data_IF_564987700963
#
_entry.id   IF_564987700963
#
_cell.length_a   1.000
_cell.length_b   1.000
_cell.length_c   1.000
_cell.angle_alpha   90.00
_cell.angle_beta   90.00
_cell.angle_gamma   90.00
#
_symmetry.space_group_name_H-M   'P 1'
#
loop_
_entity.id
_entity.type
_entity.pdbx_description
1 polymer ?
#
# COMPACT_ATOMS: atom_id res chain seq x y z
N UNK A 1 -4.69 -23.91 1.81
CA UNK A 1 -3.96 -25.05 2.25
C UNK A 1 -2.95 -25.50 1.21
N UNK A 2 -1.91 -24.81 1.28
CA UNK A 2 -0.45 -25.40 0.91
C UNK A 2 0.75 -24.71 1.36
N UNK A 3 1.04 -25.37 2.42
CA UNK A 3 2.43 -25.05 2.94
C UNK A 3 3.66 -25.51 2.00
N UNK A 4 4.34 -24.66 1.56
CA UNK A 4 5.82 -24.84 0.89
C UNK A 4 6.74 -24.51 2.24
N UNK A 5 7.72 -25.19 2.89
CA UNK A 5 8.37 -25.04 4.03
C UNK A 5 9.44 -24.13 3.23
N UNK A 6 10.39 -23.32 3.55
CA UNK A 6 11.04 -21.94 3.42
C UNK A 6 11.37 -21.17 1.80
N UNK A 7 10.82 -19.95 2.06
CA UNK A 7 11.02 -19.03 1.01
C UNK A 7 10.23 -17.65 1.27
N UNK A 8 10.46 -16.79 1.68
CA UNK A 8 10.13 -15.60 2.23
C UNK A 8 9.64 -14.56 0.93
N UNK A 9 7.94 -15.11 1.22
CA UNK A 9 7.39 -13.79 0.37
C UNK A 9 5.78 -14.76 -0.52
N UNK A 10 4.95 -13.91 0.26
CA UNK A 10 3.19 -14.55 -0.44
C UNK A 10 2.89 -13.32 -1.26
N UNK A 11 2.27 -12.78 -1.91
CA UNK A 11 1.85 -11.19 -2.40
C UNK A 11 0.09 -12.00 -2.12
N UNK A 12 -0.25 -11.28 -1.17
CA UNK A 12 -1.94 -11.28 -1.07
C UNK A 12 -2.55 -10.46 -2.10
N UNK A 13 -3.49 -10.53 -2.95
CA UNK A 13 -3.95 -10.11 -4.14
C UNK A 13 -5.43 -9.82 -3.38
N UNK A 14 -6.01 -8.82 -2.50
CA UNK A 14 -6.61 -7.96 -2.40
C UNK A 14 -7.71 -7.67 -3.44
N UNK A 15 -9.01 -7.75 -3.49
CA UNK A 15 -9.97 -7.72 -3.86
C UNK A 15 -10.53 -6.35 -4.55
N UNK A 16 -10.40 -5.65 -5.05
CA UNK A 16 -10.72 -4.38 -5.65
C UNK A 16 -10.83 -3.93 -7.54
N UNK A 17 -11.63 -3.29 -7.89
CA UNK A 17 -11.60 -3.00 -9.43
C UNK A 17 -10.32 -1.92 -9.57
N UNK A 18 -9.10 -2.79 -10.07
CA UNK A 18 -8.26 -2.14 -11.03
C UNK A 18 -8.80 -2.61 -12.29
N UNK A 19 -8.15 -1.86 -13.21
CA UNK A 19 -7.95 -2.22 -14.53
C UNK A 19 -7.08 -3.29 -15.31
N UNK A 20 -7.40 -4.56 -14.57
CA UNK A 20 -7.19 -5.84 -14.99
C UNK A 20 -7.61 -6.41 -15.65
N UNK A 21 -7.30 -6.18 -17.27
CA UNK A 21 -8.43 -6.80 -18.16
C UNK A 21 -8.10 -8.18 -18.38
N UNK A 22 -7.68 -9.01 -17.25
CA UNK A 22 -7.49 -10.50 -17.11
C UNK A 22 -8.90 -10.71 -15.85
N UNK A 23 -8.92 -10.05 -15.29
CA UNK A 23 -9.45 -10.63 -13.68
C UNK A 23 -10.13 -9.21 -13.16
N UNK A 24 -11.61 -8.57 -13.21
CA UNK A 24 -11.77 -7.47 -12.56
C UNK A 24 -12.40 -7.24 -11.37
N UNK A 25 -12.66 -8.25 -10.83
CA UNK A 25 -12.92 -8.60 -9.30
C UNK A 25 -11.57 -8.40 -8.51
N UNK A 26 -9.95 -8.19 -8.93
CA UNK A 26 -8.62 -8.09 -8.48
C UNK A 26 -7.84 -7.07 -8.68
N UNK A 27 -7.43 -6.32 -7.63
CA UNK A 27 -6.46 -5.62 -8.01
C UNK A 27 -4.84 -5.71 -8.60
N UNK A 28 -4.02 -5.22 -9.03
CA UNK A 28 -2.44 -4.95 -9.26
C UNK A 28 -2.11 -4.58 -8.23
N UNK A 29 -2.12 -5.35 -6.88
CA UNK A 29 -1.29 -4.72 -4.97
C UNK A 29 -0.90 -6.06 -5.36
N UNK A 30 -0.12 -6.11 -4.30
CA UNK A 30 1.09 -7.05 -3.70
C UNK A 30 1.54 -6.63 -2.05
N UNK A 31 1.62 -7.44 -1.34
CA UNK A 31 2.19 -7.38 0.31
C UNK A 31 3.11 -8.01 -0.01
N UNK A 32 4.16 -7.42 0.87
CA UNK A 32 5.36 -8.79 1.60
C UNK A 32 5.74 -8.50 2.65
N UNK A 33 5.85 -9.92 3.28
CA UNK A 33 5.84 -10.94 4.68
C UNK A 33 7.21 -11.47 4.99
N UNK A 34 7.44 -10.63 6.62
CA UNK A 34 9.26 -10.93 7.08
C UNK A 34 8.24 -11.67 8.34
N UNK A 35 8.68 -12.80 8.38
CA UNK A 35 7.88 -13.81 10.06
C UNK A 35 6.58 -13.98 9.85
N UNK A 36 5.42 -13.76 9.17
CA UNK A 36 4.09 -13.73 9.02
C UNK A 36 3.66 -12.72 9.22
N UNK A 37 4.08 -11.88 9.36
CA UNK A 37 4.01 -9.95 9.67
C UNK A 37 4.07 -9.23 8.14
N UNK A 38 3.08 -8.40 7.56
CA UNK A 38 3.26 -7.60 6.66
C UNK A 38 4.43 -6.82 6.94
N UNK A 39 5.21 -6.47 6.15
CA UNK A 39 6.25 -5.15 6.45
C UNK A 39 6.53 -3.88 4.63
N UNK A 40 5.68 -4.67 4.13
CA UNK A 40 5.47 -3.66 2.61
C UNK A 40 4.10 -3.84 1.90
N UNK A 41 3.69 -2.83 1.67
CA UNK A 41 2.24 -2.77 0.64
C UNK A 41 2.32 -1.98 -0.09
N UNK A 42 1.99 -2.39 -1.14
CA UNK A 42 2.16 -1.53 -2.85
C UNK A 42 1.31 -1.59 -3.65
N UNK A 43 1.07 -1.28 -4.83
CA UNK A 43 -0.21 -1.56 -5.89
C UNK A 43 0.72 -0.10 -6.72
N UNK A 44 -0.34 -0.58 -7.96
CA UNK A 44 -0.17 -0.04 -8.89
C UNK A 44 -1.12 0.74 -8.98
N UNK A 45 -0.83 2.05 -9.44
CA UNK A 45 -2.05 3.52 -9.36
C UNK A 45 -2.81 3.82 -10.56
N UNK A 46 -4.03 4.06 -10.75
CA UNK A 46 -5.19 4.00 -12.06
C UNK A 46 -4.41 5.70 -12.64
N UNK A 47 -3.73 5.67 -13.72
CA UNK A 47 -3.40 6.54 -14.26
C UNK A 47 -4.30 7.21 -15.49
N UNK A 48 -4.99 6.84 -15.64
CA UNK A 48 -6.59 7.63 -16.31
C UNK A 48 -7.11 7.97 -15.72
N UNK A 49 -7.33 9.01 -15.96
CA UNK A 49 -8.47 10.82 -15.08
C UNK A 49 -9.83 9.67 -14.77
N UNK A 50 -10.28 9.71 -15.93
CA UNK A 50 -12.38 9.19 -16.03
C UNK A 50 -12.26 7.76 -14.87
N UNK A 51 -11.09 7.05 -15.08
CA UNK A 51 -10.95 5.88 -14.20
C UNK A 51 -11.27 6.56 -12.50
N UNK A 52 -10.05 7.06 -12.67
CA UNK A 52 -9.43 7.77 -11.25
C UNK A 52 -10.93 8.53 -10.28
N UNK A 53 -11.59 9.24 -11.76
CA UNK A 53 -12.86 10.43 -10.97
C UNK A 53 -13.99 9.15 -10.97
N UNK A 54 -14.49 8.11 -11.79
CA UNK A 54 -15.49 7.02 -11.34
C UNK A 54 -15.20 6.61 -9.93
N UNK A 55 -14.05 5.89 -9.68
CA UNK A 55 -13.55 5.07 -8.48
C UNK A 55 -13.69 6.60 -7.40
N UNK A 56 -13.27 8.05 -7.43
CA UNK A 56 -13.72 8.66 -6.31
C UNK A 56 -15.07 8.97 -5.58
N UNK A 57 -15.76 8.95 -6.93
CA UNK A 57 -17.45 8.89 -6.74
C UNK A 57 -17.98 7.87 -6.07
N UNK A 58 -17.31 6.58 -6.57
CA UNK A 58 -17.79 5.09 -5.99
C UNK A 58 -17.38 4.77 -4.40
N UNK A 59 -15.91 5.94 -3.79
CA UNK A 59 -15.65 5.65 -2.68
C UNK A 59 -16.12 7.06 -1.94
N UNK A 60 -17.28 7.87 -2.46
CA UNK A 60 -17.55 9.13 -1.24
C UNK A 60 -17.02 10.30 -1.82
N UNK A 61 -15.99 10.50 -2.21
CA UNK A 61 -14.63 11.48 -2.00
C UNK A 61 -15.65 12.56 -3.20
N UNK A 62 -15.38 13.80 -2.73
CA UNK A 62 -15.72 14.77 -3.88
C UNK A 62 -14.85 15.32 -4.70
N UNK A 63 -14.68 15.18 -6.14
CA UNK A 63 -13.28 15.80 -6.97
C UNK A 63 -12.85 16.88 -6.57
N UNK A 64 -13.48 17.75 -6.33
CA UNK A 64 -13.02 19.28 -5.91
C UNK A 64 -11.68 18.99 -5.15
N UNK A 65 -11.89 18.40 -4.36
CA UNK A 65 -10.83 18.25 -2.59
C UNK A 65 -9.65 17.57 -3.63
N UNK A 66 -9.38 16.78 -4.19
CA UNK A 66 -8.33 15.90 -5.80
C UNK A 66 -8.51 16.81 -6.20
N UNK A 67 -8.88 18.32 -6.96
CA UNK A 67 -8.65 18.52 -8.36
C UNK A 67 -7.51 18.80 -9.21
N UNK A 68 -6.23 19.13 -7.71
CA UNK A 68 -4.82 19.52 -7.93
C UNK A 68 -4.54 18.26 -8.58
N UNK A 69 -4.79 16.84 -7.70
CA UNK A 69 -3.87 15.42 -8.35
C UNK A 69 -4.95 15.03 -9.60
N UNK A 70 -5.83 14.67 -9.60
CA UNK A 70 -6.77 14.61 -11.04
C UNK A 70 -6.08 15.81 -12.54
N UNK A 71 -6.03 16.82 -11.70
CA UNK A 71 -5.29 17.52 -13.03
C UNK A 71 -4.03 17.22 -13.35
N UNK A 72 -3.31 16.65 -12.22
CA UNK A 72 -1.53 15.87 -12.53
C UNK A 72 -1.84 14.87 -13.65
N UNK A 73 -2.86 14.15 -13.78
CA UNK A 73 -3.08 12.95 -14.58
C UNK A 73 -3.94 13.41 -15.78
N UNK A 74 -4.23 14.16 -15.95
CA UNK A 74 -5.06 15.38 -17.22
C UNK A 74 -4.07 15.57 -17.89
N UNK A 75 -3.16 16.47 -17.64
CA UNK A 75 -2.13 17.10 -18.35
C UNK A 75 -0.48 16.44 -18.15
N UNK A 76 -0.68 15.73 -17.49
CA UNK A 76 0.77 14.83 -17.09
C UNK A 76 0.58 13.80 -17.56
N UNK A 77 0.96 13.54 -19.77
CA UNK A 77 0.35 11.51 -19.58
C UNK A 77 1.44 10.96 -18.72
N UNK A 78 1.14 10.69 -17.56
CA UNK A 78 1.87 9.77 -16.35
C UNK A 78 1.69 8.30 -16.80
N UNK A 79 2.92 7.47 -17.16
CA UNK A 79 3.30 6.54 -18.00
C UNK A 79 2.51 5.60 -16.74
N UNK A 80 2.02 4.27 -16.94
CA UNK A 80 1.70 3.45 -15.78
C UNK A 80 2.85 3.20 -14.85
N UNK A 81 2.59 3.78 -13.68
CA UNK A 81 3.13 3.83 -12.44
C UNK A 81 2.47 3.16 -10.92
N UNK A 82 3.27 2.48 -10.25
CA UNK A 82 3.06 1.83 -9.25
C UNK A 82 3.91 2.24 -7.90
N UNK A 83 3.69 1.49 -6.62
CA UNK A 83 4.41 2.21 -5.30
C UNK A 83 4.26 1.27 -4.51
N UNK A 84 5.14 1.89 -3.11
CA UNK A 84 5.25 0.36 -1.97
C UNK A 84 5.30 1.88 -1.27
N UNK A 85 4.80 1.38 0.22
CA UNK A 85 5.38 1.82 1.63
C UNK A 85 5.89 1.04 2.44
N UNK A 86 6.86 1.28 2.92
CA UNK A 86 7.80 0.55 3.68
C UNK A 86 7.97 1.03 5.13
N UNK A 87 6.93 -0.13 6.50
CA UNK A 87 7.35 0.95 7.68
C UNK A 87 8.91 0.12 8.29
N UNK A 88 10.00 1.25 8.12
CA UNK A 88 11.15 1.30 8.43
C UNK A 88 11.56 0.59 9.91
N UNK A 89 10.97 1.14 10.96
CA UNK A 89 10.95 0.07 12.21
C UNK A 89 10.49 -1.39 12.62
N UNK A 90 9.09 -1.46 11.06
CA UNK A 90 8.90 -2.41 11.41
C UNK A 90 9.57 -3.57 10.45
N UNK A 91 10.23 -3.08 9.89
CA UNK A 91 11.29 -4.03 8.98
C UNK A 91 12.43 -4.61 9.97
N UNK A 92 12.91 -3.21 10.77
CA UNK A 92 13.90 -3.50 11.39
C UNK A 92 13.64 -4.77 12.50
N UNK A 93 12.26 -4.56 13.46
CA UNK A 93 11.68 -5.18 14.52
C UNK A 93 11.77 -6.80 14.08
N UNK A 94 10.82 -6.99 12.70
CA UNK A 94 10.97 -8.04 12.45
C UNK A 94 12.32 -9.26 11.60
N UNK A 95 13.25 -8.31 11.34
CA UNK A 95 14.79 -8.57 10.79
C UNK A 95 15.05 -9.21 12.48
N UNK A 96 15.02 -8.34 12.99
CA UNK A 96 16.05 -8.54 14.29
C UNK A 96 15.05 -9.66 15.29
N UNK A 97 13.90 -9.99 15.26
CA UNK A 97 13.03 -10.64 15.81
C UNK A 97 12.73 -10.23 17.20
N UNK A 98 12.74 -9.04 17.22
CA UNK A 98 12.10 -8.13 18.30
C UNK A 98 10.60 -8.07 18.51
N UNK A 99 10.64 -8.47 19.98
CA UNK A 99 8.94 -8.35 20.64
C UNK A 99 8.14 -7.10 20.44
N UNK A 100 8.72 -5.92 19.99
CA UNK A 100 8.12 -4.81 20.46
C UNK A 100 8.51 -3.92 19.10
N UNK A 101 7.76 -2.74 18.57
CA UNK A 101 8.26 -1.79 17.74
C UNK A 101 8.89 -0.51 18.48
N UNK A 102 8.13 -0.20 19.63
CA UNK A 102 9.01 0.70 20.52
C UNK A 102 10.44 0.70 20.64
N UNK A 103 11.00 -1.28 20.20
CA UNK A 103 12.29 -1.09 20.50
C UNK A 103 13.03 -0.58 19.71
N UNK A 104 12.96 -0.25 17.95
CA UNK A 104 13.19 -0.07 17.05
C UNK A 104 13.16 1.88 16.79
N UNK A 105 12.61 2.23 17.52
CA UNK A 105 12.25 4.34 17.12
C UNK A 105 13.22 4.33 18.51
N UNK A 106 14.20 5.25 18.38
CA UNK A 106 15.06 6.03 19.56
C UNK A 106 14.78 6.77 20.30
N UNK A 107 13.01 7.71 19.92
CA UNK A 107 12.08 8.52 20.51
C UNK A 107 10.54 7.85 20.29
N UNK A 108 9.98 6.69 20.78
CA UNK A 108 8.67 6.28 20.46
C UNK A 108 8.04 6.96 20.71
N UNK A 109 6.97 7.71 19.50
CA UNK A 109 5.94 8.46 19.85
C UNK A 109 4.34 7.41 19.84
N UNK A 110 3.88 8.08 20.91
CA UNK A 110 2.13 7.26 20.68
C UNK A 110 1.49 8.44 21.41
N UNK A 111 0.07 8.35 21.38
CA UNK A 111 -0.54 9.28 22.16
C UNK A 111 -0.79 9.90 23.78
N UNK A 112 -0.32 8.90 24.14
CA UNK A 112 0.05 8.96 25.44
C UNK A 112 1.80 9.23 26.04
N UNK A 113 2.73 9.34 25.16
CA UNK A 113 4.01 9.42 24.91
C UNK A 113 4.20 10.86 24.71
N UNK A 114 4.58 11.79 24.81
CA UNK A 114 5.06 12.88 24.13
C UNK A 114 6.30 13.32 24.62
N UNK A 115 6.61 13.25 25.66
CA UNK A 115 8.05 13.27 26.16
C UNK A 115 9.62 12.31 25.58
N UNK A 116 11.18 12.57 25.05
CA UNK A 116 11.90 11.74 25.09
C UNK A 116 12.03 10.57 26.03
#
# INVERSE_FOLDING_TARGET
KNEIKGGYSWSLIHRMDTNSAVRPFYTRLFDDFIRGEEIISGAERIDIPEMLEKRAGECGIDVKTIETYMDSFRYGATPPHGGFGAGLERVVMLFLALDNIRKTSLFPRDPHRLAP
#
